data_IF_730474519804
#
_entry.id   IF_730474519804
#
_cell.length_a   1.000
_cell.length_b   1.000
_cell.length_c   1.000
_cell.angle_alpha   90.00
_cell.angle_beta   90.00
_cell.angle_gamma   90.00
#
_symmetry.space_group_name_H-M   'P 1'
#
loop_
_entity.id
_entity.type
_entity.pdbx_description
1 polymer ?
#
# COMPACT_ATOMS: atom_id res chain seq x y z
N UNK A 1 -8.21 26.84 -3.55
CA UNK A 1 -9.35 26.31 -2.97
C UNK A 1 -8.50 24.86 -1.93
N UNK A 2 -8.85 24.78 -0.57
CA UNK A 2 -8.27 23.74 0.23
C UNK A 2 -8.64 22.41 -0.29
N UNK A 3 -8.44 21.32 -0.53
CA UNK A 3 -9.03 19.97 -1.04
C UNK A 3 -9.76 19.42 0.93
N UNK A 4 -10.68 18.40 0.41
CA UNK A 4 -10.97 18.33 1.46
C UNK A 4 -10.70 17.03 2.42
N UNK A 5 -9.85 15.97 1.80
CA UNK A 5 -9.02 15.18 2.12
C UNK A 5 -7.79 14.79 1.19
N UNK A 6 -6.86 13.91 1.97
CA UNK A 6 -5.74 13.43 1.33
C UNK A 6 -6.31 12.06 1.58
N UNK A 7 -5.69 11.35 0.09
CA UNK A 7 -5.80 9.55 -0.12
C UNK A 7 -4.08 9.35 -0.91
N UNK A 8 -3.81 8.57 0.23
CA UNK A 8 -2.66 7.59 -0.89
C UNK A 8 -2.73 6.81 -1.81
N UNK A 9 -1.88 6.83 -2.66
CA UNK A 9 -1.41 5.78 -3.74
C UNK A 9 -0.55 5.86 -4.57
N UNK A 10 0.03 4.94 -4.69
CA UNK A 10 0.97 4.63 -5.59
C UNK A 10 0.61 3.94 -7.02
N UNK A 11 0.76 3.44 -7.72
CA UNK A 11 0.92 2.54 -8.83
C UNK A 11 1.35 1.62 -8.58
N UNK A 12 2.35 1.09 -8.08
CA UNK A 12 3.09 -0.19 -7.24
C UNK A 12 1.31 -0.82 -6.57
N UNK A 13 0.93 -0.42 -6.01
CA UNK A 13 -0.63 -1.05 -5.32
C UNK A 13 -0.85 -2.54 -6.66
N UNK A 14 -0.95 -1.80 -7.71
CA UNK A 14 -1.36 -2.76 -9.13
C UNK A 14 -0.26 -3.37 -9.69
N UNK A 15 0.93 -2.72 -10.21
CA UNK A 15 2.05 -3.32 -10.79
C UNK A 15 2.94 -3.78 -9.73
N UNK A 16 2.98 -3.98 -8.36
CA UNK A 16 3.53 -5.09 -7.88
C UNK A 16 3.39 -6.03 -7.63
N UNK A 17 2.25 -6.17 -8.11
CA UNK A 17 1.39 -7.61 -8.14
C UNK A 17 1.79 -7.95 -9.41
N UNK A 18 1.93 -9.55 -9.77
CA UNK A 18 1.74 -10.33 -11.32
C UNK A 18 0.71 -10.23 -11.81
N UNK A 19 0.72 -10.11 -13.37
CA UNK A 19 -0.62 -9.97 -13.86
C UNK A 19 -1.40 -10.92 -13.92
N UNK A 20 -0.61 -12.16 -13.90
CA UNK A 20 -1.76 -13.51 -13.94
C UNK A 20 -2.10 -14.14 -12.58
N UNK A 21 -1.76 -13.52 -11.36
CA UNK A 21 -2.22 -13.60 -9.99
C UNK A 21 -3.83 -13.95 -10.29
N UNK A 22 -4.57 -14.28 -9.31
CA UNK A 22 -6.15 -14.38 -9.26
C UNK A 22 -6.26 -13.05 -8.70
N UNK A 23 -5.96 -12.50 -8.01
CA UNK A 23 -6.11 -11.52 -7.59
C UNK A 23 -6.52 -10.35 -8.66
N UNK A 24 -7.43 -9.63 -8.43
CA UNK A 24 -7.86 -8.47 -9.43
C UNK A 24 -7.07 -7.24 -9.35
N UNK A 25 -5.63 -7.71 -10.25
CA UNK A 25 -4.22 -6.89 -9.85
C UNK A 25 -4.41 -5.39 -9.90
N UNK A 26 -5.10 -5.00 -11.08
CA UNK A 26 -5.57 -3.61 -11.43
C UNK A 26 -6.59 -3.14 -11.02
N UNK A 27 -7.49 -3.75 -10.31
CA UNK A 27 -8.35 -2.73 -9.33
C UNK A 27 -7.86 -1.17 -8.82
N UNK A 28 -6.93 -1.53 -7.97
CA UNK A 28 -6.43 -0.13 -8.03
C UNK A 28 -6.13 0.89 -8.63
N UNK A 29 -5.42 0.49 -10.39
CA UNK A 29 -5.36 1.61 -10.88
C UNK A 29 -6.53 2.33 -11.35
N UNK A 30 -7.78 1.09 -11.50
CA UNK A 30 -8.78 1.15 -12.13
C UNK A 30 -9.57 2.22 -11.17
N UNK A 31 -9.82 1.97 -9.87
CA UNK A 31 -10.47 3.19 -8.94
C UNK A 31 -9.56 4.11 -8.90
N UNK A 32 -8.79 4.35 -8.95
CA UNK A 32 -7.69 5.61 -8.78
C UNK A 32 -8.05 6.63 -10.38
N UNK A 33 -8.07 6.07 -11.70
CA UNK A 33 -8.07 6.77 -12.43
C UNK A 33 -9.78 7.02 -12.73
N UNK A 34 -11.31 6.11 -12.10
CA UNK A 34 -12.06 6.61 -12.17
C UNK A 34 -12.01 7.48 -11.28
N UNK A 35 -11.72 7.66 -9.90
CA UNK A 35 -11.73 8.41 -9.17
C UNK A 35 -11.34 10.35 -9.95
N UNK A 36 -9.88 10.32 -10.54
CA UNK A 36 -9.37 11.07 -11.42
C UNK A 36 -10.48 12.39 -12.06
N UNK A 37 -11.44 11.17 -13.13
CA UNK A 37 -12.45 11.48 -13.82
C UNK A 37 -13.47 12.58 -13.15
N UNK A 38 -14.31 11.55 -12.02
CA UNK A 38 -15.00 12.22 -11.23
C UNK A 38 -15.06 13.53 -9.99
N UNK A 39 -13.47 13.48 -10.11
CA UNK A 39 -12.78 14.49 -9.13
C UNK A 39 -11.59 15.44 -9.60
N UNK A 40 -11.85 16.57 -10.32
CA UNK A 40 -11.08 16.98 -11.41
C UNK A 40 -10.04 18.16 -10.60
N UNK A 41 -9.82 17.33 -9.25
CA UNK A 41 -8.52 18.32 -7.65
C UNK A 41 -9.62 19.04 -7.43
N UNK A 42 -10.41 18.89 -7.09
CA UNK A 42 -11.20 19.58 -6.03
C UNK A 42 -11.26 19.12 -4.69
N UNK A 43 -11.32 17.99 -4.89
CA UNK A 43 -11.51 17.20 -3.22
C UNK A 43 -10.37 16.89 -3.13
N UNK A 44 -9.91 15.52 -3.84
CA UNK A 44 -8.76 14.43 -3.56
C UNK A 44 -7.17 15.14 -3.44
N UNK A 45 -6.69 15.40 -2.49
CA UNK A 45 -5.41 15.58 -2.35
C UNK A 45 -4.12 13.92 -2.66
N UNK A 46 -4.28 13.85 -3.61
CA UNK A 46 -3.11 12.29 -3.69
C UNK A 46 -2.07 12.57 -3.60
N UNK A 47 -1.78 11.62 -2.70
CA UNK A 47 0.00 11.78 -2.13
C UNK A 47 0.24 10.87 -2.15
N UNK A 48 1.88 10.57 -2.73
CA UNK A 48 2.28 9.12 -2.47
C UNK A 48 2.76 8.37 -1.29
N UNK A 49 2.76 7.56 -0.98
CA UNK A 49 3.06 7.05 0.66
C UNK A 49 4.03 6.75 0.66
N UNK A 50 5.01 6.94 1.80
CA UNK A 50 6.40 6.81 2.00
C UNK A 50 6.43 5.02 2.24
N UNK A 51 7.38 4.24 2.38
CA UNK A 51 7.75 2.96 3.04
C UNK A 51 7.50 3.01 4.49
N UNK A 52 6.86 1.92 4.90
CA UNK A 52 7.09 1.93 6.33
C UNK A 52 8.66 1.09 6.59
N UNK A 53 8.33 1.38 7.85
CA UNK A 53 9.86 0.53 7.97
C UNK A 53 10.04 -0.04 8.94
N UNK A 54 11.28 -1.04 9.15
CA UNK A 54 11.45 -2.19 9.21
C UNK A 54 10.78 -1.90 11.01
N UNK A 55 11.50 -0.57 11.73
CA UNK A 55 10.31 -0.79 13.16
C UNK A 55 9.13 -0.58 13.17
N UNK A 56 8.52 -0.38 12.26
CA UNK A 56 6.98 -0.55 12.01
C UNK A 56 6.35 -1.87 12.13
N UNK A 57 7.45 -2.37 11.09
CA UNK A 57 6.87 -3.87 10.80
C UNK A 57 6.97 -4.86 12.43
N UNK A 58 7.98 -4.12 12.71
CA UNK A 58 8.41 -4.72 14.37
C UNK A 58 7.52 -4.73 15.54
N UNK A 59 6.57 -3.74 14.95
CA UNK A 59 5.61 -3.38 16.57
C UNK A 59 4.69 -5.26 16.42
N UNK A 60 4.49 -5.46 15.58
CA UNK A 60 3.45 -6.90 15.54
C UNK A 60 3.75 -7.95 14.65
N UNK A 61 4.81 -8.06 14.28
CA UNK A 61 6.05 -9.47 13.64
C UNK A 61 6.57 -9.62 14.19
N UNK A 62 6.71 -11.25 14.36
CA UNK A 62 8.01 -11.52 15.08
C UNK A 62 9.57 -11.54 13.80
N UNK A 63 10.45 -10.89 14.46
CA UNK A 63 11.42 -10.33 13.63
C UNK A 63 12.40 -11.20 12.66
N UNK A 64 12.76 -12.87 13.00
CA UNK A 64 12.82 -13.69 12.32
C UNK A 64 11.96 -13.28 10.72
N UNK A 65 10.49 -13.41 11.05
CA UNK A 65 9.80 -12.97 9.38
C UNK A 65 10.01 -11.54 9.10
N UNK A 66 10.35 -10.99 9.46
CA UNK A 66 10.25 -9.61 9.13
C UNK A 66 11.65 -9.87 8.25
N UNK A 67 12.89 -10.15 9.18
CA UNK A 67 14.24 -10.13 8.22
C UNK A 67 13.70 -10.98 6.63
N UNK A 68 13.52 -12.22 6.89
CA UNK A 68 13.10 -13.16 5.57
C UNK A 68 12.47 -12.49 4.76
N UNK A 69 11.37 -11.41 5.24
CA UNK A 69 10.21 -11.05 4.14
C UNK A 69 11.54 -9.74 3.55
N UNK A 70 12.41 -9.04 3.99
CA UNK A 70 12.44 -7.88 3.80
C UNK A 70 13.81 -8.10 2.75
N UNK A 71 14.37 -9.50 3.34
CA UNK A 71 16.04 -9.71 2.45
C UNK A 71 14.75 -10.75 1.14
N UNK A 72 13.66 -10.99 0.89
CA UNK A 72 13.39 -11.98 0.03
C UNK A 72 13.81 -13.12 0.18
N UNK A 73 13.59 -13.88 1.57
CA UNK A 73 13.91 -15.06 2.03
C UNK A 73 13.07 -15.50 2.21
N UNK A 74 11.60 -15.75 1.74
CA UNK A 74 10.74 -16.40 2.73
C UNK A 74 10.91 -17.57 2.10
N UNK A 75 10.50 -18.64 3.01
CA UNK A 75 9.55 -19.98 2.56
C UNK A 75 9.10 -20.07 1.73
N UNK A 76 8.23 -21.04 1.07
CA UNK A 76 7.38 -21.16 0.39
C UNK A 76 6.55 -21.24 0.90
N UNK A 77 6.40 -22.17 2.10
CA UNK A 77 4.80 -22.18 2.93
C UNK A 77 4.62 -20.97 3.37
N UNK A 78 5.45 -19.81 3.47
CA UNK A 78 5.10 -18.61 4.02
C UNK A 78 4.58 -17.71 2.92
N UNK A 79 4.87 -18.15 1.83
CA UNK A 79 4.68 -17.32 0.40
C UNK A 79 3.04 -17.65 -0.12
N UNK A 80 3.17 -19.45 0.21
CA UNK A 80 1.53 -20.14 -0.16
C UNK A 80 0.77 -19.35 0.88
N UNK A 81 0.81 -19.24 2.50
CA UNK A 81 0.10 -18.57 3.63
C UNK A 81 -0.49 -17.01 3.25
N UNK A 82 0.64 -16.15 2.29
CA UNK A 82 0.21 -14.82 2.09
C UNK A 82 -0.93 -14.78 0.85
N UNK A 83 -0.49 -15.67 -0.27
CA UNK A 83 -1.39 -15.70 -1.06
C UNK A 83 -1.13 -14.81 -2.21
N UNK A 84 -0.44 -14.15 -2.44
CA UNK A 84 -0.32 -13.10 -3.69
C UNK A 84 0.89 -14.22 -4.48
N UNK A 85 0.41 -14.69 -5.58
CA UNK A 85 0.79 -15.80 -6.30
C UNK A 85 0.81 -15.81 -8.11
N UNK A 86 1.71 -15.80 -8.47
CA UNK A 86 2.71 -15.80 -8.82
C UNK A 86 3.87 -15.08 -7.68
N UNK A 87 4.81 -15.36 -7.31
CA UNK A 87 5.50 -14.63 -5.94
C UNK A 87 6.89 -13.77 -6.55
N UNK A 88 6.24 -12.27 -6.77
CA UNK A 88 7.48 -11.12 -7.59
C UNK A 88 7.96 -10.38 -6.18
N UNK A 89 9.29 -10.04 -6.32
CA UNK A 89 10.01 -9.33 -5.07
C UNK A 89 9.70 -8.07 -5.06
N UNK A 90 8.68 -7.17 -5.95
CA UNK A 90 7.93 -6.05 -5.79
C UNK A 90 7.15 -5.80 -4.95
N UNK A 91 6.11 -7.31 -4.44
CA UNK A 91 5.36 -7.45 -3.56
C UNK A 91 5.86 -7.08 -2.34
N UNK A 92 7.22 -6.73 -2.11
CA UNK A 92 7.66 -6.37 -0.60
C UNK A 92 7.54 -4.76 -1.01
N UNK A 93 8.22 -4.12 -2.08
CA UNK A 93 7.77 -2.76 -1.58
C UNK A 93 5.98 -2.67 -1.69
N UNK A 94 5.83 -2.99 -2.29
CA UNK A 94 4.21 -2.87 -2.15
C UNK A 94 3.56 -2.97 -1.08
N UNK A 95 3.57 -4.11 -0.29
CA UNK A 95 3.68 -4.00 1.07
C UNK A 95 3.87 -2.94 2.27
N UNK A 96 5.14 -2.54 2.12
CA UNK A 96 5.53 -1.52 2.65
C UNK A 96 5.04 -0.03 2.42
N UNK A 97 4.92 0.40 0.95
CA UNK A 97 3.96 1.34 0.98
C UNK A 97 2.91 1.68 1.30
N UNK A 98 1.87 0.12 1.16
CA UNK A 98 0.75 -0.10 1.87
C UNK A 98 0.57 0.41 2.93
N UNK A 99 1.62 -0.87 3.84
CA UNK A 99 1.59 -0.13 5.04
C UNK A 99 1.81 1.43 5.19
N UNK A 100 3.07 2.14 4.64
CA UNK A 100 3.13 3.19 5.25
C UNK A 100 2.26 4.23 4.48
N UNK A 101 1.66 4.26 3.54
CA UNK A 101 0.03 5.07 3.14
C UNK A 101 -0.88 4.89 4.65
N UNK A 102 -0.97 3.52 5.05
CA UNK A 102 -2.10 3.53 6.25
C UNK A 102 -1.65 4.37 7.35
N UNK A 103 -0.42 4.25 7.87
CA UNK A 103 0.41 5.21 8.84
C UNK A 103 0.53 6.46 8.87
N UNK A 104 0.43 6.42 7.49
CA UNK A 104 0.40 8.69 6.87
C UNK A 104 -1.37 8.87 7.45
N UNK A 105 -1.70 8.45 6.84
CA UNK A 105 -3.40 8.27 6.74
C UNK A 105 -3.51 8.45 8.39
N UNK A 106 -3.26 7.35 8.80
CA UNK A 106 -3.53 8.05 10.91
C UNK A 106 -2.70 9.11 11.08
N UNK A 107 -1.90 9.48 10.70
CA UNK A 107 -1.28 10.43 11.32
C UNK A 107 -2.15 12.10 10.93
N UNK A 108 -2.08 11.90 9.68
CA UNK A 108 -2.93 12.98 9.59
C UNK A 108 -4.42 12.83 9.96
N UNK A 109 -5.27 12.15 10.80
CA UNK A 109 -6.25 11.89 11.41
C UNK A 109 -6.20 12.42 13.36
N UNK A 110 -4.55 12.09 13.69
CA UNK A 110 -3.64 12.51 14.64
C UNK A 110 -3.95 14.05 14.85
N UNK A 111 -3.16 14.71 13.85
CA UNK A 111 -3.17 16.01 13.45
C UNK A 111 -4.45 16.88 13.27
N UNK A 112 -5.71 16.37 13.23
CA UNK A 112 -6.66 17.08 13.26
C UNK A 112 -7.35 17.19 11.88
N UNK A 113 -6.92 16.31 10.71
CA UNK A 113 -7.55 16.43 9.38
C UNK A 113 -9.03 14.90 9.92
N UNK A 114 -10.20 15.73 9.22
CA UNK A 114 -11.71 15.15 9.59
C UNK A 114 -11.44 13.84 8.63
N UNK A 115 -10.87 13.34 7.34
CA UNK A 115 -10.83 12.07 6.65
C UNK A 115 -9.55 12.35 6.02
N UNK A 116 -9.33 10.96 5.98
CA UNK A 116 -7.79 10.60 5.21
C UNK A 116 -8.33 9.22 5.01
N UNK A 117 -7.62 8.62 4.18
CA UNK A 117 -7.68 7.48 3.12
C UNK A 117 -6.03 6.43 2.49
N UNK A 118 -6.03 5.46 2.42
CA UNK A 118 -4.97 4.67 1.70
C UNK A 118 -5.92 3.81 0.47
N UNK A 119 -5.93 3.88 -0.45
CA UNK A 119 -6.16 3.30 -1.76
C UNK A 119 -5.39 1.72 -2.29
#
# INVERSE_FOLDING_TARGET
>A
MQKAFTLFYDKIYSSGLDSSARFPVDRYAKVYEKLCVLDTGEHINWKRPNLASKDDLLLIHDASYVERFLNHQLQESEIRRIGLRPWKSQIVERTLRLTGGALEALELLFKGENLAGNM
#
